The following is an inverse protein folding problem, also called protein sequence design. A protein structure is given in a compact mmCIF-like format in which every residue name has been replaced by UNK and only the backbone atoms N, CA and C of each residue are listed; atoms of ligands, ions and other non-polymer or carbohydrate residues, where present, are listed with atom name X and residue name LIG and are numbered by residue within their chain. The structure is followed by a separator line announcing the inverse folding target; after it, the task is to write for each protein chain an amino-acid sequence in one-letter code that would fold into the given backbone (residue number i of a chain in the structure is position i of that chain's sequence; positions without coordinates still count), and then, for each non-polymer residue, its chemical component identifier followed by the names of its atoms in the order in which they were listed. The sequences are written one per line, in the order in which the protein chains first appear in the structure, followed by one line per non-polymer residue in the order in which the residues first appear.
data_IF_882808663964
#
_entry.id   IF_882808663964
#
_cell.length_a   1.000
_cell.length_b   1.000
_cell.length_c   1.000
_cell.angle_alpha   90.00
_cell.angle_beta   90.00
_cell.angle_gamma   90.00
#
_symmetry.space_group_name_H-M   'P 1'
#
loop_
_entity.id
_entity.type
_entity.pdbx_description
1 polymer ?
#
# COMPACT_ATOMS: atom_id res chain seq x y z
N UNK A 1 -14.65 -1.09 21.07
CA UNK A 1 -13.94 -0.92 20.80
C UNK A 1 -13.46 -0.35 19.60
N UNK A 2 -12.28 -0.42 19.42
CA UNK A 2 -11.56 0.43 18.84
C UNK A 2 -12.22 0.48 17.23
N UNK A 3 -12.13 1.79 17.21
CA UNK A 3 -12.51 2.30 15.86
C UNK A 3 -11.83 2.74 15.24
N UNK A 4 -10.40 3.28 15.53
CA UNK A 4 -9.50 4.19 15.19
C UNK A 4 -9.36 3.86 13.60
N UNK A 5 -9.24 2.75 12.90
CA UNK A 5 -9.10 2.43 11.93
C UNK A 5 -10.09 3.80 10.92
N UNK A 6 -10.61 4.54 11.39
CA UNK A 6 -11.61 5.50 10.29
C UNK A 6 -10.63 6.42 10.23
N UNK A 7 -9.00 6.93 10.84
CA UNK A 7 -8.72 8.05 10.89
C UNK A 7 -7.43 8.05 10.18
N UNK A 8 -6.72 9.27 9.56
CA UNK A 8 -5.85 9.34 9.44
C UNK A 8 -4.54 8.52 10.28
N UNK A 9 -3.24 8.88 9.40
CA UNK A 9 -2.60 7.51 10.22
C UNK A 9 -0.96 7.91 9.81
N UNK A 10 -0.27 7.47 10.42
CA UNK A 10 1.17 7.68 9.72
C UNK A 10 1.63 6.17 10.01
N UNK A 11 2.74 6.17 8.93
CA UNK A 11 3.91 5.34 8.61
C UNK A 11 4.84 5.27 8.44
N UNK A 12 6.00 5.05 9.15
CA UNK A 12 7.31 4.71 8.75
C UNK A 12 7.98 3.89 7.56
N UNK A 13 8.50 3.84 6.60
CA UNK A 13 9.25 2.85 5.76
C UNK A 13 10.42 2.23 6.05
N UNK A 14 10.38 1.02 6.57
CA UNK A 14 10.87 0.14 7.08
C UNK A 14 12.20 -0.49 5.96
N UNK A 15 11.51 -0.86 5.19
CA UNK A 15 12.25 -1.68 3.32
C UNK A 15 12.01 -1.38 2.62
N UNK A 16 13.18 -1.80 1.75
CA UNK A 16 13.25 -1.17 0.56
C UNK A 16 12.53 -1.46 -0.61
N UNK A 17 11.46 -1.92 -0.40
CA UNK A 17 10.79 -2.48 -1.86
C UNK A 17 10.10 -1.74 -2.12
N UNK A 18 9.88 -0.13 -2.46
CA UNK A 18 9.91 1.10 -2.87
C UNK A 18 10.88 1.43 -3.18
N UNK A 19 12.02 1.45 -2.85
CA UNK A 19 13.05 2.12 -3.30
C UNK A 19 13.59 2.17 -4.60
N UNK A 20 13.62 3.84 -5.33
CA UNK A 20 13.59 5.09 -4.84
C UNK A 20 12.58 5.67 -4.73
N UNK A 21 11.12 5.31 -4.83
CA UNK A 21 10.16 5.75 -5.05
C UNK A 21 10.02 6.24 -3.20
N UNK A 22 10.41 5.60 -2.33
CA UNK A 22 10.13 5.80 -1.05
C UNK A 22 11.45 4.79 -0.46
N UNK A 23 12.12 5.29 0.52
CA UNK A 23 13.31 5.12 1.02
C UNK A 23 13.04 4.37 2.36
N UNK A 24 13.81 3.93 3.65
CA UNK A 24 13.49 3.31 4.80
C UNK A 24 13.93 4.79 5.12
N UNK A 25 13.31 5.24 6.34
CA UNK A 25 13.33 6.18 7.18
C UNK A 25 12.09 7.41 6.46
N UNK A 26 11.61 6.87 5.25
CA UNK A 26 10.27 7.86 4.94
C UNK A 26 9.67 7.83 5.88
N UNK A 27 8.73 9.11 5.87
CA UNK A 27 7.80 9.19 6.95
C UNK A 27 6.36 9.58 5.68
N UNK A 28 4.81 8.84 6.16
CA UNK A 28 4.04 8.98 5.52
C UNK A 28 2.68 9.09 5.73
N UNK A 29 1.81 10.00 5.12
CA UNK A 29 0.68 10.60 5.96
C UNK A 29 -0.63 9.29 4.93
N UNK A 30 -1.22 8.43 5.87
CA UNK A 30 -2.00 7.42 4.67
C UNK A 30 -3.76 7.64 5.32
N UNK A 31 -4.52 7.45 4.42
CA UNK A 31 -5.91 7.53 4.50
C UNK A 31 -6.49 6.33 4.57
N UNK A 32 -7.15 5.95 5.53
CA UNK A 32 -7.61 4.61 6.05
C UNK A 32 -8.38 3.81 5.24
N UNK A 33 -8.05 2.50 5.23
CA UNK A 33 -8.65 1.98 3.55
C UNK A 33 -8.87 0.81 4.26
N UNK A 34 -9.71 -0.14 3.40
CA UNK A 34 -9.97 -1.53 3.45
C UNK A 34 -11.48 -1.65 4.33
N UNK A 35 -11.56 -2.66 5.26
CA UNK A 35 -12.45 -2.90 5.98
C UNK A 35 -13.05 -1.97 7.01
N UNK A 36 -11.60 -1.44 7.63
CA UNK A 36 -12.11 -0.51 8.45
C UNK A 36 -11.71 0.85 8.23
N UNK A 37 -11.60 1.02 6.90
CA UNK A 37 -11.06 2.54 6.43
C UNK A 37 -12.52 3.16 6.39
N UNK A 38 -12.38 4.19 5.43
CA UNK A 38 -13.62 5.16 5.16
C UNK A 38 -14.47 4.81 4.45
N UNK A 39 -16.15 4.55 4.85
CA UNK A 39 -17.14 3.70 3.87
C UNK A 39 -17.13 4.16 2.46
N UNK A 40 -16.91 5.46 1.92
CA UNK A 40 -16.48 5.78 0.71
C UNK A 40 -15.52 5.47 -0.41
N UNK A 41 -14.06 4.64 0.65
CA UNK A 41 -13.12 3.99 0.38
C UNK A 41 -13.09 2.65 -0.09
N UNK A 42 -14.64 1.89 0.26
CA UNK A 42 -14.76 0.49 0.23
C UNK A 42 -13.51 -0.09 -1.26
N UNK A 43 -13.86 0.51 -2.51
CA UNK A 43 -13.74 0.10 -3.90
C UNK A 43 -11.78 -0.49 -3.59
N UNK A 44 -11.56 -0.75 -4.74
CA UNK A 44 -10.35 -0.91 -5.50
C UNK A 44 -9.54 0.41 -5.58
N UNK A 45 -8.17 0.56 -4.96
CA UNK A 45 -7.79 1.88 -5.52
C UNK A 45 -7.40 1.39 -6.78
N UNK A 46 -7.12 2.77 -7.73
CA UNK A 46 -6.37 2.51 -8.69
C UNK A 46 -4.99 2.14 -9.29
N UNK A 47 -4.91 1.34 -10.55
CA UNK A 47 -3.39 1.26 -10.47
C UNK A 47 -2.35 2.23 -10.30
N UNK A 48 -1.27 2.36 -9.69
CA UNK A 48 -0.87 3.10 -9.59
C UNK A 48 -0.58 4.08 -8.22
N UNK A 49 -1.28 3.62 -7.37
CA UNK A 49 -1.79 4.23 -5.99
C UNK A 49 -0.59 3.13 -5.20
N UNK A 50 -0.18 4.27 -4.25
CA UNK A 50 0.70 3.58 -3.18
C UNK A 50 -0.19 2.79 -2.05
N UNK A 51 -0.31 1.96 -1.32
CA UNK A 51 -1.02 1.23 -0.91
C UNK A 51 -0.07 0.51 0.36
N UNK A 52 -1.02 1.16 1.69
CA UNK A 52 -0.16 -0.22 2.78
C UNK A 52 -1.32 -1.35 3.02
N UNK A 53 -0.70 -2.38 3.06
CA UNK A 53 -1.40 -3.98 3.08
C UNK A 53 -1.05 -5.09 4.46
N UNK A 54 -2.19 -4.93 5.30
CA UNK A 54 -1.52 -6.44 5.91
C UNK A 54 -1.15 -7.82 5.51
N UNK A 55 -0.11 -8.01 5.81
CA UNK A 55 0.20 -9.60 5.54
C UNK A 55 1.12 -10.33 6.48
N UNK A 56 0.82 -11.18 6.73
CA UNK A 56 1.18 -11.90 8.26
C UNK A 56 1.64 -11.84 9.23
N UNK A 57 0.40 -10.29 9.53
CA UNK A 57 1.07 -9.72 10.32
C UNK A 57 1.80 -8.69 10.74
N UNK A 58 2.16 -8.29 9.37
CA UNK A 58 3.11 -7.20 8.55
C UNK A 58 2.67 -5.98 7.97
N UNK A 59 2.57 -4.83 8.35
CA UNK A 59 2.79 -3.54 7.30
C UNK A 59 3.38 -3.45 6.53
N UNK A 60 2.67 -3.91 4.51
CA UNK A 60 3.77 -3.62 3.86
C UNK A 60 3.53 -2.44 2.75
N UNK A 61 4.56 -1.78 2.33
CA UNK A 61 3.72 -0.53 1.25
C UNK A 61 4.44 -1.20 0.24
N UNK A 62 3.19 -0.73 -0.91
CA UNK A 62 3.48 -1.36 -2.32
C UNK A 62 2.64 -0.30 -2.96
N UNK A 63 2.52 -0.59 -4.25
CA UNK A 63 1.97 -0.18 -5.49
C UNK A 63 0.81 -1.02 -6.46
N UNK A 64 -0.23 -0.67 -6.31
CA UNK A 64 -1.29 -1.34 -7.22
C UNK A 64 -0.86 -1.01 -8.63
N UNK A 65 -0.85 -2.64 -9.16
CA UNK A 65 -0.65 -2.49 -10.26
C UNK A 65 -1.36 -3.56 -11.69
N UNK A 66 -1.46 -3.25 -12.55
CA UNK A 66 -2.27 -4.12 -13.62
C UNK A 66 -1.78 -5.16 -13.31
N UNK A 67 -3.07 -6.42 -13.51
CA UNK A 67 -2.73 -7.88 -13.26
C UNK A 67 -1.93 -7.88 -14.58
N UNK A 68 -1.46 -9.40 -14.50
CA UNK A 68 -0.63 -10.25 -15.50
C UNK A 68 -1.96 -10.57 -17.12
N UNK A 69 -1.66 -10.21 -17.75
CA UNK A 69 -2.76 -10.61 -18.75
C UNK A 69 -2.82 -12.39 -19.10
N UNK A 70 -1.91 -12.90 -18.17
CA UNK A 70 -2.04 -14.62 -18.52
C UNK A 70 -2.51 -14.75 -17.29
N UNK A 71 -3.05 -14.06 -15.77
CA UNK A 71 -3.23 -14.01 -14.59
C UNK A 71 -4.66 -14.10 -14.82
N UNK A 72 -5.91 -14.78 -14.55
CA UNK A 72 -6.90 -14.96 -13.92
C UNK A 72 -6.90 -13.72 -13.07
N UNK A 73 -8.03 -12.59 -12.94
CA UNK A 73 -8.25 -11.94 -11.40
C UNK A 73 -9.51 -12.43 -11.22
N UNK A 74 -8.52 -12.54 -9.72
CA UNK A 74 -9.98 -12.53 -8.19
C UNK A 74 -10.59 -11.68 -7.96
N UNK A 75 -11.85 -11.64 -7.72
CA UNK A 75 -12.66 -10.72 -7.41
C UNK A 75 -12.10 -9.92 -5.82
N UNK A 76 -12.56 -8.66 -5.35
CA UNK A 76 -12.40 -8.26 -4.40
C UNK A 76 -10.23 -8.35 -3.89
N UNK A 77 -9.59 -8.35 -4.87
CA UNK A 77 -8.39 -8.54 -4.99
C UNK A 77 -7.51 -7.84 -5.45
N UNK A 78 -6.25 -7.23 -5.14
CA UNK A 78 -5.46 -6.13 -6.08
C UNK A 78 -3.92 -7.00 -6.10
N UNK A 79 -3.68 -6.76 -7.30
CA UNK A 79 -2.13 -7.46 -7.67
C UNK A 79 -1.01 -6.32 -7.40
N UNK A 80 -0.52 -6.38 -6.03
CA UNK A 80 0.52 -5.49 -5.50
C UNK A 80 2.31 -5.60 -5.66
N UNK A 81 3.06 -4.70 -6.43
CA UNK A 81 4.20 -4.89 -6.66
C UNK A 81 4.90 -3.85 -5.39
N UNK A 82 6.33 -3.96 -5.36
CA UNK A 82 7.10 -3.12 -4.84
C UNK A 82 7.54 -2.45 -6.46
N UNK A 83 8.41 -1.27 -5.95
CA UNK A 83 8.92 -0.03 -7.05
C UNK A 83 10.43 -0.76 -7.58
N UNK A 84 10.78 -1.66 -6.59
CA UNK A 84 12.59 -2.11 -6.42
C UNK A 84 11.98 -4.06 -6.58
N UNK A 85 11.81 -4.38 -7.37
CA UNK A 85 11.94 -5.36 -7.70
C UNK A 85 12.72 -6.32 -7.00
N UNK A 86 14.23 -5.98 -7.02
CA UNK A 86 15.10 -6.79 -6.33
C UNK A 86 14.94 -7.63 -4.83
N UNK A 87 14.18 -6.43 -4.22
CA UNK A 87 13.93 -6.54 -2.76
C UNK A 87 12.60 -6.21 -2.50
N UNK A 88 11.71 -6.89 -3.43
CA UNK A 88 10.41 -6.53 -2.95
C UNK A 88 9.89 -8.41 -2.83
N UNK A 89 9.28 -8.93 -1.75
CA UNK A 89 7.99 -10.06 -1.78
C UNK A 89 6.78 -9.39 -2.47
N UNK A 90 6.08 -9.94 -3.21
CA UNK A 90 4.61 -9.10 -3.95
C UNK A 90 4.13 -10.09 -4.27
N UNK A 91 3.00 -9.86 -5.02
CA UNK A 91 2.40 -10.41 -6.15
C UNK A 91 2.73 -11.20 -6.82
N UNK A 92 3.99 -11.70 -7.26
CA UNK A 92 4.56 -11.87 -8.54
C UNK A 92 5.03 -12.97 -7.46
N UNK A 93 5.11 -12.82 -6.40
CA UNK A 93 5.65 -14.63 -5.03
C UNK A 93 4.66 -14.82 -4.76
N UNK A 94 3.78 -14.12 -4.39
CA UNK A 94 2.60 -15.00 -3.71
C UNK A 94 1.17 -14.44 -4.19
N UNK A 95 1.29 -14.24 -5.26
CA UNK A 95 -0.05 -13.57 -5.29
C UNK A 95 -1.25 -12.98 -5.47
N UNK A 96 -2.44 -12.63 -5.84
CA UNK A 96 -3.21 -11.52 -5.33
C UNK A 96 -3.46 -11.58 -4.02
N UNK A 97 -3.83 -10.07 -3.51
CA UNK A 97 -3.80 -9.22 -1.70
C UNK A 97 -5.43 -9.05 -1.97
N UNK A 98 -5.95 -9.67 -0.79
CA UNK A 98 -7.48 -9.17 -0.69
C UNK A 98 -7.37 -8.03 -0.55
N UNK A 99 -8.69 -7.39 -1.05
CA UNK A 99 -9.12 -6.00 -0.64
C UNK A 99 -9.58 -5.60 0.99
N UNK A 100 -9.49 -6.86 1.92
CA UNK A 100 -9.83 -6.86 3.43
C UNK A 100 -8.11 -6.58 4.01
N UNK A 101 -7.55 -6.81 3.11
CA UNK A 101 -6.18 -6.70 3.88
C UNK A 101 -5.61 -5.00 3.87
N UNK A 102 -6.07 -4.63 2.89
CA UNK A 102 -5.84 -2.97 2.93
C UNK A 102 -6.07 -2.40 4.47
N UNK A 103 -5.18 -1.32 4.74
CA UNK A 103 -5.16 -0.30 5.52
C UNK A 103 -5.05 0.91 5.41
N UNK A 104 -4.46 1.06 4.26
CA UNK A 104 -4.36 2.61 4.13
C UNK A 104 -4.03 2.79 2.42
N UNK A 105 -4.30 3.93 2.30
CA UNK A 105 -3.62 4.83 1.06
C UNK A 105 -2.72 5.98 0.98
N UNK A 106 -1.82 6.23 0.23
CA UNK A 106 -0.97 6.73 0.77
C UNK A 106 -1.28 8.12 0.43
N UNK A 107 -1.27 9.24 0.83
CA UNK A 107 -1.72 10.79 0.55
C UNK A 107 -0.52 11.50 0.18
N UNK A 108 0.20 11.75 1.14
CA UNK A 108 1.80 12.09 0.62
C UNK A 108 2.72 11.85 2.08
N UNK A 109 4.07 11.94 1.23
CA UNK A 109 5.20 11.66 2.06
C UNK A 109 5.41 12.91 3.46
N UNK A 110 5.73 12.84 4.56
CA UNK A 110 5.42 13.53 5.29
C UNK A 110 6.97 14.04 5.92
N UNK A 111 7.80 13.54 5.76
CA UNK A 111 9.25 13.13 6.03
C UNK A 111 10.49 12.38 5.57
N UNK A 112 11.70 12.10 5.66
CA UNK A 112 12.31 13.84 5.84
C UNK A 112 12.03 14.81 5.60
N UNK A 113 12.34 16.13 5.67
CA UNK A 113 11.66 17.66 5.48
C UNK A 113 12.69 17.51 3.96
N UNK A 114 13.38 16.90 3.47
CA UNK A 114 13.92 17.41 2.09
C UNK A 114 12.95 16.74 0.82
N UNK A 115 12.46 15.66 1.97
CA UNK A 115 11.51 14.64 0.81
C UNK A 115 10.24 14.76 1.01
N UNK A 116 10.02 15.77 1.72
CA UNK A 116 7.82 16.15 1.60
C UNK A 116 7.52 16.13 0.65
N UNK A 117 5.97 16.00 -0.23
CA UNK A 117 5.00 16.11 -1.00
C UNK A 117 4.68 14.56 -1.21
N UNK A 118 4.31 15.22 -2.76
CA UNK A 118 3.24 13.83 -3.47
C UNK A 118 4.26 13.10 -3.60
N UNK A 119 4.29 11.43 -3.98
CA UNK A 119 5.01 10.70 -4.46
C UNK A 119 4.17 9.97 -5.51
N UNK A 120 5.03 10.12 -6.61
CA UNK A 120 4.88 9.29 -7.82
C UNK A 120 4.80 8.07 -7.93
#
# INVERSE_FOLDING_TARGET
MATTARRIWRAVVAERSMAPTLEPGDTLLLLPAGPHGLPWLRGAPRVGSIVVAEREGRLDVKRVAAWPVDTLQTPDALWLLGDNAAASNDSRHGGPVPLNALRGILLFRTGPSGRRGRVS
#
